data_IF_350877928892
#
_entry.id   IF_350877928892
#
_cell.length_a   1.000
_cell.length_b   1.000
_cell.length_c   1.000
_cell.angle_alpha   90.00
_cell.angle_beta   90.00
_cell.angle_gamma   90.00
#
_symmetry.space_group_name_H-M   'P 1'
#
loop_
_entity.id
_entity.type
_entity.pdbx_description
1 polymer ?
#
# COMPACT_ATOMS: atom_id res chain seq x y z
N UNK A 1 5.05 3.74 -48.79
CA UNK A 1 5.81 3.98 -47.47
C UNK A 1 5.19 4.91 -46.96
N UNK A 2 4.93 4.10 -45.44
CA UNK A 2 4.52 5.01 -43.90
C UNK A 2 4.92 4.05 -43.43
N UNK A 3 5.96 4.36 -42.42
CA UNK A 3 6.56 3.45 -41.86
C UNK A 3 5.83 3.01 -40.13
N UNK A 4 5.72 1.77 -39.99
CA UNK A 4 5.14 1.80 -38.74
C UNK A 4 5.95 1.38 -37.54
N UNK A 5 5.72 2.28 -36.61
CA UNK A 5 6.76 2.71 -35.38
C UNK A 5 5.89 1.77 -34.56
N UNK A 6 6.77 0.47 -34.27
CA UNK A 6 6.38 -0.70 -33.17
C UNK A 6 7.20 -0.10 -32.23
N UNK A 7 5.90 0.68 -31.05
CA UNK A 7 6.54 1.23 -29.50
C UNK A 7 6.86 -0.41 -28.76
N UNK A 8 7.92 -1.35 -28.68
CA UNK A 8 8.12 -1.64 -27.72
C UNK A 8 8.10 -1.24 -26.31
N UNK A 9 7.34 -1.70 -25.78
CA UNK A 9 7.05 -1.56 -23.85
C UNK A 9 8.33 -2.18 -23.70
N UNK A 10 9.37 -0.64 -22.84
CA UNK A 10 10.48 -0.92 -21.97
C UNK A 10 9.99 -1.71 -20.72
N UNK A 11 9.13 -1.99 -20.18
CA UNK A 11 8.43 -2.54 -18.78
C UNK A 11 9.20 -4.03 -18.78
N UNK A 12 9.20 -4.73 -20.08
CA UNK A 12 9.61 -5.88 -20.15
C UNK A 12 11.18 -6.96 -20.13
N UNK A 13 11.76 -5.61 -20.21
CA UNK A 13 13.01 -5.92 -20.09
C UNK A 13 14.13 -5.69 -19.09
N UNK A 14 13.77 -5.03 -17.82
CA UNK A 14 14.27 -4.57 -16.82
C UNK A 14 13.92 -6.02 -15.80
N UNK A 15 13.37 -6.34 -15.46
CA UNK A 15 12.98 -7.36 -14.71
C UNK A 15 12.98 -9.06 -14.92
N UNK A 16 13.78 -9.68 -15.73
CA UNK A 16 14.37 -10.66 -16.00
C UNK A 16 15.99 -10.85 -15.12
N UNK A 17 16.59 -9.68 -14.64
CA UNK A 17 17.88 -10.43 -13.93
C UNK A 17 17.75 -10.56 -12.74
N UNK A 18 16.90 -10.53 -11.70
CA UNK A 18 16.39 -10.48 -9.96
C UNK A 18 16.05 -12.10 -9.60
N UNK A 19 16.03 -13.30 -10.48
CA UNK A 19 15.49 -14.34 -9.77
C UNK A 19 16.85 -15.70 -9.42
N UNK A 20 18.29 -15.23 -9.98
CA UNK A 20 18.90 -16.75 -9.75
C UNK A 20 19.80 -16.73 -9.14
N UNK A 21 19.56 -15.92 -7.88
CA UNK A 21 20.18 -16.14 -6.06
C UNK A 21 19.84 -16.98 -5.24
N UNK A 22 19.22 -18.58 -5.81
CA UNK A 22 19.06 -19.11 -4.69
C UNK A 22 19.85 -21.16 -5.11
N UNK A 23 20.60 -20.90 -4.88
CA UNK A 23 21.56 -22.21 -4.64
C UNK A 23 22.64 -21.65 -4.17
N UNK A 24 23.75 -22.12 -3.54
CA UNK A 24 24.12 -23.25 -2.83
C UNK A 24 24.96 -22.92 -1.60
N UNK A 25 24.66 -23.74 -0.95
CA UNK A 25 26.29 -23.93 -0.04
C UNK A 25 25.62 -25.05 1.36
N UNK A 26 26.42 -26.50 1.11
CA UNK A 26 26.61 -27.37 1.70
C UNK A 26 27.50 -27.16 3.05
N UNK A 27 27.00 -28.15 3.64
CA UNK A 27 27.94 -28.48 4.93
C UNK A 27 29.72 -28.84 4.91
N UNK A 28 30.31 -28.33 6.05
CA UNK A 28 31.32 -29.48 6.20
C UNK A 28 31.81 -28.95 7.59
N UNK A 29 32.24 -29.91 8.97
CA UNK A 29 32.81 -29.48 9.72
C UNK A 29 34.04 -29.86 10.27
N UNK A 30 34.93 -29.49 11.01
CA UNK A 30 35.84 -29.54 11.60
C UNK A 30 37.07 -29.25 10.88
N UNK A 31 38.27 -28.61 11.30
CA UNK A 31 39.29 -28.65 12.95
C UNK A 31 40.80 -27.98 12.60
N UNK A 32 41.22 -27.72 14.21
CA UNK A 32 42.27 -27.04 14.19
C UNK A 32 43.69 -27.42 13.30
N UNK A 33 44.56 -26.34 12.99
CA UNK A 33 46.03 -26.08 13.50
C UNK A 33 46.81 -25.04 13.06
N UNK A 34 47.64 -24.43 13.47
CA UNK A 34 48.89 -23.70 13.46
C UNK A 34 49.48 -22.35 12.56
N UNK A 35 49.06 -21.39 13.20
CA UNK A 35 50.53 -20.47 12.94
C UNK A 35 51.24 -20.44 11.24
N UNK A 36 50.61 -19.73 10.56
CA UNK A 36 51.68 -18.64 9.43
C UNK A 36 51.28 -17.68 9.30
N UNK A 37 52.53 -16.51 9.64
CA UNK A 37 52.98 -15.37 9.21
C UNK A 37 52.54 -14.97 8.03
N UNK A 38 51.17 -13.89 8.04
CA UNK A 38 50.78 -13.11 6.59
C UNK A 38 50.55 -11.60 6.80
N UNK A 39 52.04 -11.28 5.77
CA UNK A 39 52.05 -9.65 5.44
C UNK A 39 50.99 -10.06 4.17
N UNK A 40 49.68 -9.56 4.22
CA UNK A 40 49.26 -9.14 2.91
C UNK A 40 47.87 -8.82 3.67
N UNK A 41 47.57 -8.00 4.66
CA UNK A 41 45.85 -7.63 5.01
C UNK A 41 45.54 -6.27 4.58
N UNK A 42 46.19 -6.06 3.63
CA UNK A 42 45.84 -4.33 3.42
C UNK A 42 45.19 -4.59 2.15
N UNK A 43 44.91 -5.28 1.06
CA UNK A 43 44.34 -5.27 0.05
C UNK A 43 42.95 -5.64 -0.16
N UNK A 44 43.00 -7.07 0.73
CA UNK A 44 41.70 -7.46 1.26
C UNK A 44 40.63 -6.84 1.55
N UNK A 45 41.20 -5.39 2.68
CA UNK A 45 40.81 -4.49 3.79
C UNK A 45 40.24 -3.49 3.07
N UNK A 46 40.98 -2.70 2.09
CA UNK A 46 40.72 -1.60 0.98
C UNK A 46 39.41 -2.25 0.46
N UNK A 47 39.61 -3.76 -0.75
CA UNK A 47 38.71 -4.05 -1.25
C UNK A 47 37.28 -3.98 -0.35
N UNK A 48 37.16 -4.48 0.34
CA UNK A 48 35.93 -4.51 1.24
C UNK A 48 35.42 -3.27 1.53
N UNK A 49 36.44 -2.05 1.76
CA UNK A 49 35.28 -0.91 2.60
C UNK A 49 34.83 -0.41 0.69
N UNK A 50 35.76 -0.42 -0.54
CA UNK A 50 35.06 -0.12 -1.71
C UNK A 50 33.87 -0.75 -2.10
N UNK A 51 33.84 -2.09 -2.05
CA UNK A 51 32.81 -2.66 -1.88
C UNK A 51 31.61 -2.04 -1.14
N UNK A 52 31.72 -2.06 0.32
CA UNK A 52 30.86 -1.50 0.78
C UNK A 52 30.35 -0.21 0.62
N UNK A 53 31.28 0.51 0.26
CA UNK A 53 30.58 1.99 0.23
C UNK A 53 30.16 1.89 -1.28
N UNK A 54 30.13 1.27 -2.63
CA UNK A 54 29.83 1.41 -3.51
C UNK A 54 28.39 0.46 -3.20
N UNK A 55 28.09 -0.44 -2.13
CA UNK A 55 26.63 -0.74 -2.19
C UNK A 55 25.89 0.18 -1.50
N UNK A 56 26.12 1.16 -0.93
CA UNK A 56 25.40 2.30 0.07
C UNK A 56 25.19 3.39 -0.94
N UNK A 57 26.11 3.59 -1.53
CA UNK A 57 25.79 4.77 -3.05
C UNK A 57 24.88 3.73 -4.26
N UNK A 58 24.57 2.71 -4.41
CA UNK A 58 23.58 2.11 -5.42
C UNK A 58 22.19 1.81 -4.40
N UNK A 59 22.56 1.60 -3.10
CA UNK A 59 20.88 1.05 -2.51
C UNK A 59 20.72 2.73 -2.38
N UNK A 60 21.58 3.94 -2.12
CA UNK A 60 20.93 5.47 -2.88
C UNK A 60 20.32 5.81 -3.77
N UNK A 61 20.96 5.57 -4.74
CA UNK A 61 20.80 5.76 -6.29
C UNK A 61 19.38 4.92 -6.29
N UNK A 62 19.12 3.91 -6.21
CA UNK A 62 17.97 3.20 -6.52
C UNK A 62 16.61 3.65 -5.41
N UNK A 63 17.04 4.27 -4.38
CA UNK A 63 15.60 4.44 -3.46
C UNK A 63 15.71 5.86 -4.08
N UNK A 64 16.85 6.64 -4.36
CA UNK A 64 15.90 7.87 -4.76
C UNK A 64 15.13 7.92 -6.30
N UNK A 65 15.67 7.54 -7.54
CA UNK A 65 15.12 6.79 -8.53
C UNK A 65 13.58 6.34 -8.65
N UNK A 66 13.74 5.72 -7.51
CA UNK A 66 11.84 4.97 -7.40
C UNK A 66 11.12 5.93 -6.52
N UNK A 67 11.62 6.81 -5.47
CA UNK A 67 10.52 7.79 -4.30
C UNK A 67 10.58 9.38 -5.87
N UNK A 68 11.44 9.28 -6.95
CA UNK A 68 11.73 10.38 -7.69
C UNK A 68 10.14 9.98 -9.02
N UNK A 69 10.18 8.93 -9.20
CA UNK A 69 8.73 8.17 -9.90
C UNK A 69 7.39 8.83 -9.22
N UNK A 70 6.82 9.07 -10.04
CA UNK A 70 4.86 9.27 -9.47
C UNK A 70 4.31 9.40 -11.31
N UNK A 71 3.11 8.70 -10.74
CA UNK A 71 1.98 8.97 -11.54
C UNK A 71 1.21 10.30 -11.70
N UNK A 72 0.14 10.79 -12.44
CA UNK A 72 -1.22 11.46 -12.11
C UNK A 72 -1.63 10.97 -10.65
N UNK A 73 -1.98 9.82 -10.96
CA UNK A 73 -2.99 9.82 -9.83
C UNK A 73 -2.46 9.59 -8.81
N UNK A 74 -1.00 9.56 -8.55
CA UNK A 74 -0.28 9.37 -6.76
C UNK A 74 -0.22 10.90 -6.86
N UNK A 75 0.28 11.73 -7.87
CA UNK A 75 0.13 13.05 -7.61
C UNK A 75 -0.83 13.87 -6.95
N UNK A 76 -2.26 13.44 -7.47
CA UNK A 76 -3.60 14.01 -7.21
C UNK A 76 -4.00 13.15 -5.12
N UNK A 77 -3.85 11.85 -5.18
CA UNK A 77 -3.43 11.46 -3.81
C UNK A 77 -3.05 12.33 -2.93
N UNK A 78 -1.33 12.95 -3.48
CA UNK A 78 -1.04 12.94 -2.37
C UNK A 78 -1.13 14.36 -2.19
N UNK A 79 -1.30 15.13 -2.87
CA UNK A 79 -1.91 16.53 -2.86
C UNK A 79 -3.30 16.59 -1.64
N UNK A 80 -3.98 15.62 -2.46
CA UNK A 80 -5.35 15.51 -1.23
C UNK A 80 -4.86 15.15 0.66
N UNK A 81 -4.15 14.27 0.20
CA UNK A 81 -4.28 13.60 1.73
C UNK A 81 -3.21 14.29 2.47
N UNK A 82 -2.31 15.41 1.57
CA UNK A 82 -1.69 16.47 2.48
C UNK A 82 -1.99 17.39 2.84
N UNK A 83 -3.30 17.71 2.19
CA UNK A 83 -4.31 19.11 2.81
C UNK A 83 -5.33 18.50 3.75
N UNK A 84 -5.43 17.17 3.74
CA UNK A 84 -6.02 16.51 4.54
C UNK A 84 -5.82 16.49 5.97
N UNK A 85 -4.57 16.04 6.09
CA UNK A 85 -3.45 16.20 7.46
C UNK A 85 -3.12 17.29 7.14
N UNK A 86 -3.36 18.71 6.83
CA UNK A 86 -3.22 19.83 7.29
C UNK A 86 -4.57 20.12 8.16
N UNK A 87 -5.30 19.83 7.74
CA UNK A 87 -6.32 20.88 8.00
C UNK A 87 -6.61 19.70 9.46
N UNK A 88 -7.03 18.67 9.59
CA UNK A 88 -6.47 17.51 11.13
C UNK A 88 -5.69 18.27 12.00
N UNK A 89 -4.53 18.75 11.28
CA UNK A 89 -3.57 19.11 12.20
C UNK A 89 -3.80 20.50 12.76
N UNK A 90 -4.54 21.24 12.30
CA UNK A 90 -5.17 22.70 12.54
C UNK A 90 -6.38 22.74 13.06
N UNK A 91 -7.38 21.40 12.97
CA UNK A 91 -8.38 21.23 13.61
C UNK A 91 -7.93 20.48 15.33
N UNK A 92 -8.52 21.14 16.29
CA UNK A 92 -8.28 20.87 17.44
C UNK A 92 -9.63 20.08 18.05
N UNK A 93 -8.93 18.80 17.06
CA UNK A 93 -10.11 17.39 17.23
C UNK A 93 -9.39 15.79 18.45
N UNK A 94 -9.92 16.32 18.89
CA UNK A 94 -10.05 14.81 19.92
C UNK A 94 -10.89 13.78 19.03
N UNK A 95 -9.69 12.50 19.51
CA UNK A 95 -10.47 11.15 19.00
C UNK A 95 -11.61 10.70 19.98
N UNK A 96 -13.05 10.43 19.25
CA UNK A 96 -14.10 9.60 19.72
C UNK A 96 -13.67 8.69 20.10
N UNK A 97 -12.83 8.16 20.02
CA UNK A 97 -12.45 6.35 19.76
C UNK A 97 -12.52 6.11 21.57
N UNK A 98 -13.06 7.22 22.32
CA UNK A 98 -12.73 6.70 23.73
C UNK A 98 -11.51 6.27 24.45
N UNK A 99 -10.99 5.97 23.78
CA UNK A 99 -9.42 4.87 23.84
C UNK A 99 -7.90 6.10 24.68
N UNK A 100 -8.23 6.88 25.16
CA UNK A 100 -7.85 8.38 25.54
C UNK A 100 -8.22 8.63 26.92
N UNK A 101 -8.11 7.79 28.55
CA UNK A 101 -8.16 8.30 29.45
C UNK A 101 -6.20 9.02 29.46
N UNK A 102 -5.64 9.35 28.62
CA UNK A 102 -4.62 9.88 28.90
C UNK A 102 -4.72 11.31 28.29
N UNK A 103 -5.31 12.55 29.12
CA UNK A 103 -4.86 13.74 28.52
C UNK A 103 -3.73 14.24 28.81
N UNK A 104 -2.95 14.64 27.20
CA UNK A 104 -1.43 15.47 26.98
C UNK A 104 -1.26 15.47 25.55
N UNK A 105 -1.83 14.13 24.74
CA UNK A 105 -1.74 14.43 22.90
C UNK A 105 -2.39 15.77 22.16
N UNK A 106 -1.90 16.39 21.63
CA UNK A 106 -2.62 17.12 20.54
C UNK A 106 -3.17 15.95 19.05
N UNK A 107 -2.75 14.81 19.44
CA UNK A 107 -3.14 13.85 18.11
C UNK A 107 -4.11 13.25 18.04
N UNK A 108 -4.78 12.79 17.29
CA UNK A 108 -5.78 11.69 17.19
C UNK A 108 -5.09 10.60 17.21
N UNK A 109 -5.69 9.17 17.78
CA UNK A 109 -5.20 7.77 17.53
C UNK A 109 -5.31 7.32 15.99
N UNK A 110 -4.46 6.35 15.67
CA UNK A 110 -4.26 6.04 14.26
C UNK A 110 -4.87 5.39 13.45
N UNK A 111 -5.90 4.89 14.16
CA UNK A 111 -7.62 4.38 13.38
C UNK A 111 -8.43 5.47 13.28
N UNK A 112 -8.75 6.30 14.03
CA UNK A 112 -9.22 7.38 13.96
C UNK A 112 -8.73 8.22 12.47
N UNK A 113 -7.33 8.52 13.05
CA UNK A 113 -6.80 9.79 11.86
C UNK A 113 -6.90 8.91 10.62
N UNK A 114 -6.86 7.46 10.30
CA UNK A 114 -7.25 6.74 9.08
C UNK A 114 -8.73 7.08 9.02
N UNK A 115 -9.36 6.88 9.17
CA UNK A 115 -11.05 6.86 9.08
C UNK A 115 -11.42 8.38 8.36
N UNK A 116 -10.74 9.32 9.35
CA UNK A 116 -10.69 10.78 9.22
C UNK A 116 -10.09 11.47 7.80
N UNK A 117 -8.44 10.59 7.22
CA UNK A 117 -8.29 10.53 6.05
C UNK A 117 -9.06 10.32 5.10
N UNK A 118 -9.80 8.84 4.81
CA UNK A 118 -10.10 8.17 4.35
C UNK A 118 -12.00 9.24 3.85
N UNK A 119 -12.33 9.29 5.05
CA UNK A 119 -13.78 10.06 4.72
C UNK A 119 -13.63 11.62 3.89
N UNK A 120 -12.00 12.15 4.05
CA UNK A 120 -11.90 13.38 3.59
C UNK A 120 -11.73 13.03 2.06
N UNK A 121 -10.87 11.93 1.67
CA UNK A 121 -10.38 11.32 0.42
C UNK A 121 -11.90 11.10 -0.55
N UNK A 122 -13.11 10.35 0.10
CA UNK A 122 -13.76 10.10 -0.74
C UNK A 122 -15.27 11.39 -0.55
N UNK A 123 -15.20 12.80 0.10
CA UNK A 123 -15.52 13.85 -0.02
C UNK A 123 -15.05 14.41 -1.12
N UNK A 124 -13.82 14.29 -1.38
CA UNK A 124 -12.91 14.59 -2.73
C UNK A 124 -13.26 13.61 -4.14
N UNK A 125 -13.88 12.92 -3.72
CA UNK A 125 -14.47 12.18 -5.24
C UNK A 125 -13.27 10.77 -4.81
N UNK A 126 -12.38 10.67 -4.51
CA UNK A 126 -11.50 9.47 -4.28
C UNK A 126 -12.37 8.17 -3.62
N UNK A 127 -12.08 7.27 -4.32
CA UNK A 127 -12.42 5.84 -3.66
C UNK A 127 -11.62 5.12 -2.54
N UNK A 128 -11.27 5.61 -1.59
CA UNK A 128 -10.74 5.28 -0.46
C UNK A 128 -10.98 4.34 0.84
N UNK A 129 -10.22 3.48 0.95
CA UNK A 129 -10.32 2.52 2.10
C UNK A 129 -9.60 1.80 2.49
N UNK A 130 -9.69 1.62 3.82
CA UNK A 130 -9.08 0.94 5.12
C UNK A 130 -9.04 -0.63 4.62
N UNK A 131 -7.67 -0.75 4.68
CA UNK A 131 -7.37 -1.81 3.94
C UNK A 131 -6.46 -2.84 5.73
N UNK A 132 -7.37 -4.29 5.83
CA UNK A 132 -6.57 -4.86 7.03
C UNK A 132 -5.66 -5.97 6.29
N UNK A 133 -4.77 -5.80 6.08
CA UNK A 133 -3.77 -7.14 5.60
C UNK A 133 -3.44 -8.34 6.51
N UNK A 134 -3.64 -9.25 6.62
CA UNK A 134 -3.38 -10.52 7.35
C UNK A 134 -2.37 -11.45 6.96
N UNK A 135 -1.65 -12.06 7.94
CA UNK A 135 -0.57 -13.15 6.96
C UNK A 135 -0.41 -13.92 8.10
N UNK A 136 -0.21 -15.29 7.67
CA UNK A 136 -0.62 -16.61 8.53
C UNK A 136 1.60 -17.25 8.91
N UNK A 137 1.40 -17.71 9.89
CA UNK A 137 2.91 -18.12 9.78
C UNK A 137 3.36 -19.37 8.89
N UNK A 138 4.55 -18.78 7.95
CA UNK A 138 4.67 -19.27 7.10
C UNK A 138 5.90 -19.14 7.23
N UNK A 139 7.02 -20.70 6.83
CA UNK A 139 8.64 -21.09 6.83
C UNK A 139 9.04 -19.29 7.37
N UNK A 140 9.56 -19.28 8.72
CA UNK A 140 9.72 -18.94 9.12
C UNK A 140 9.88 -17.13 9.21
N UNK A 141 7.91 -16.60 9.10
CA UNK A 141 8.14 -15.78 8.68
C UNK A 141 6.57 -15.66 10.22
N UNK A 142 6.54 -14.87 11.05
CA UNK A 142 6.11 -14.69 12.02
C UNK A 142 4.71 -14.37 11.41
N UNK A 143 3.41 -14.73 12.12
CA UNK A 143 1.76 -14.48 11.43
C UNK A 143 2.02 -12.68 12.25
N UNK A 144 1.33 -12.05 11.42
CA UNK A 144 0.88 -10.87 11.46
C UNK A 144 -0.32 -10.19 10.78
N UNK A 145 -0.63 -8.56 11.40
CA UNK A 145 -1.73 -7.79 10.85
C UNK A 145 -1.12 -6.26 10.68
N UNK A 146 -1.64 -5.43 9.31
CA UNK A 146 -1.48 -4.38 9.23
C UNK A 146 -2.94 -3.67 8.53
N UNK A 147 -2.44 -2.29 9.22
CA UNK A 147 -3.39 -1.63 8.20
C UNK A 147 -3.51 -0.34 7.73
N UNK A 148 -3.37 0.04 6.60
CA UNK A 148 -3.35 0.82 5.47
C UNK A 148 -4.50 1.38 4.87
N UNK A 149 -3.84 2.53 4.29
CA UNK A 149 -5.04 3.53 3.19
C UNK A 149 -5.15 2.86 2.03
N UNK A 150 -5.96 2.30 1.20
CA UNK A 150 -5.86 1.99 -0.63
C UNK A 150 -7.22 3.11 -1.35
N UNK A 151 -6.40 3.48 -2.26
CA UNK A 151 -7.22 4.30 -3.08
C UNK A 151 -7.10 3.65 -4.48
N UNK A 152 -8.71 3.34 -5.15
CA UNK A 152 -8.94 2.40 -6.64
C UNK A 152 -9.30 3.74 -7.14
N UNK A 153 -8.42 3.77 -8.81
CA UNK A 153 -8.50 4.46 -9.58
C UNK A 153 -8.87 3.56 -10.85
N UNK A 154 -10.34 3.45 -11.05
CA UNK A 154 -10.70 2.94 -12.31
C UNK A 154 -11.30 3.60 -13.46
N UNK A 155 -10.81 5.23 -13.45
CA UNK A 155 -10.87 6.18 -14.51
C UNK A 155 -10.38 5.56 -15.95
N UNK A 156 -9.32 4.78 -16.19
CA UNK A 156 -8.62 4.27 -17.30
C UNK A 156 -9.17 2.76 -17.05
N UNK A 157 -10.01 2.62 -18.70
CA UNK A 157 -11.02 1.81 -19.09
C UNK A 157 -9.59 0.56 -20.37
N UNK A 158 -8.73 1.56 -19.74
CA UNK A 158 -7.29 0.86 -21.08
C UNK A 158 -6.42 0.17 -20.28
N UNK A 159 -6.26 0.53 -19.11
CA UNK A 159 -4.59 0.26 -18.70
C UNK A 159 -5.78 -0.93 -17.14
N UNK A 160 -6.71 -0.91 -16.66
CA UNK A 160 -7.49 -1.67 -15.80
C UNK A 160 -7.53 -0.87 -14.68
N UNK A 161 -7.64 -1.58 -13.44
CA UNK A 161 -7.82 -0.64 -12.02
C UNK A 161 -6.16 -0.40 -11.36
N UNK A 162 -5.96 1.01 -11.43
CA UNK A 162 -5.06 1.48 -10.74
C UNK A 162 -4.94 1.04 -8.76
N UNK A 163 -4.29 0.82 -8.24
CA UNK A 163 -4.08 0.86 -6.93
C UNK A 163 -3.14 1.69 -6.02
N UNK A 164 -3.53 2.85 -5.60
CA UNK A 164 -2.30 3.49 -4.80
C UNK A 164 -2.89 3.22 -3.24
N UNK A 165 -1.62 2.73 -2.41
CA UNK A 165 -1.00 2.44 -1.27
C UNK A 165 -0.79 3.93 -0.14
N UNK A 166 -1.19 4.21 0.94
CA UNK A 166 -1.16 5.19 1.39
C UNK A 166 -0.74 4.58 2.83
N UNK A 167 0.90 5.07 3.22
CA UNK A 167 1.25 4.44 4.13
C UNK A 167 1.26 5.88 5.27
N UNK A 168 0.76 6.13 6.61
CA UNK A 168 0.97 7.20 6.99
C UNK A 168 2.05 7.37 8.23
N UNK A 169 3.02 6.02 8.45
CA UNK A 169 4.02 6.05 9.05
C UNK A 169 4.95 5.09 8.28
N UNK A 170 5.26 5.63 7.39
CA UNK A 170 5.97 4.61 6.51
C UNK A 170 7.66 4.47 7.01
N UNK A 171 8.04 5.83 6.99
CA UNK A 171 10.02 5.50 7.53
C UNK A 171 9.65 4.79 8.85
N UNK A 172 8.94 4.88 9.93
CA UNK A 172 8.60 4.18 11.35
C UNK A 172 8.64 2.76 10.85
N UNK A 173 8.11 2.34 10.14
CA UNK A 173 8.24 1.22 9.60
C UNK A 173 9.41 0.45 9.17
N UNK A 174 10.86 0.92 9.08
CA UNK A 174 12.00 0.76 8.75
C UNK A 174 13.08 1.63 9.67
N UNK A 175 12.80 2.02 11.26
CA UNK A 175 13.81 2.55 11.80
C UNK A 175 14.45 1.50 12.40
N UNK A 176 15.27 1.28 13.04
CA UNK A 176 16.32 0.21 13.77
C UNK A 176 17.47 0.63 14.60
N UNK A 177 16.80 0.85 15.96
CA UNK A 177 17.36 0.98 17.30
C UNK A 177 19.02 1.06 17.03
N UNK A 178 19.56 -0.10 16.41
CA UNK A 178 21.36 -0.49 16.32
C UNK A 178 21.49 -0.43 15.01
N UNK A 179 20.42 0.35 14.03
CA UNK A 179 21.48 0.80 12.98
C UNK A 179 22.80 1.53 12.70
N UNK A 180 23.56 1.22 11.42
CA UNK A 180 24.67 2.16 10.87
C UNK A 180 24.28 2.86 10.62
N UNK A 181 25.38 4.32 10.26
CA UNK A 181 25.25 5.54 9.95
C UNK A 181 24.43 5.32 8.78
N UNK A 182 25.33 4.56 7.74
CA UNK A 182 24.56 4.59 6.28
C UNK A 182 22.93 4.36 5.97
N UNK A 183 22.73 3.37 6.74
CA UNK A 183 21.67 2.81 7.04
C UNK A 183 20.33 4.57 7.71
N UNK A 184 21.04 4.97 8.41
CA UNK A 184 20.19 5.96 8.93
C UNK A 184 20.15 6.93 7.97
N UNK A 185 20.95 7.23 7.27
CA UNK A 185 20.70 8.28 5.92
C UNK A 185 19.71 7.77 5.07
N UNK A 186 19.01 6.27 4.17
CA UNK A 186 18.63 6.02 3.64
C UNK A 186 17.52 6.53 4.57
N UNK A 187 17.14 5.89 6.08
CA UNK A 187 15.50 5.96 6.40
C UNK A 187 15.49 7.53 6.77
N UNK A 188 16.69 8.42 6.86
CA UNK A 188 16.26 10.14 6.55
C UNK A 188 15.45 10.78 5.39
N UNK A 189 15.65 9.76 4.01
CA UNK A 189 15.51 10.52 3.14
C UNK A 189 13.99 9.77 2.51
N UNK A 190 13.60 8.61 3.72
CA UNK A 190 12.22 8.69 3.33
C UNK A 190 11.01 9.53 3.90
N UNK A 191 9.46 9.37 3.07
CA UNK A 191 8.64 10.08 3.61
C UNK A 191 8.39 9.47 4.53
N UNK A 192 7.76 10.34 5.40
CA UNK A 192 6.95 9.97 6.46
C UNK A 192 5.51 9.52 6.03
N UNK A 193 5.02 10.00 5.18
CA UNK A 193 3.53 9.56 5.00
C UNK A 193 4.09 9.15 2.99
N UNK A 194 4.39 7.67 2.94
CA UNK A 194 4.76 7.28 1.72
C UNK A 194 2.73 6.68 1.16
N UNK A 195 3.06 7.61 -0.12
CA UNK A 195 1.88 7.46 -0.98
C UNK A 195 1.99 7.01 -2.67
N UNK A 196 2.08 5.99 -3.35
CA UNK A 196 2.06 5.47 -4.27
C UNK A 196 1.47 3.89 -4.49
N UNK A 197 2.14 3.60 -5.60
CA UNK A 197 1.52 1.68 -6.58
C UNK A 197 2.35 0.90 -5.81
N UNK A 198 1.38 -0.04 -5.57
CA UNK A 198 1.83 -1.35 -4.91
C UNK A 198 2.85 -2.02 -5.54
N UNK A 199 3.58 -1.56 -6.76
CA UNK A 199 4.41 -2.34 -7.38
C UNK A 199 5.85 -1.50 -6.61
N UNK A 200 5.49 -0.20 -6.88
CA UNK A 200 6.89 0.61 -6.09
C UNK A 200 7.18 0.31 -4.91
N UNK A 201 5.78 0.44 -4.04
CA UNK A 201 6.18 -0.03 -2.27
C UNK A 201 6.50 -1.07 -2.64
N UNK A 202 6.97 -2.35 -3.18
CA UNK A 202 7.25 -3.64 -3.01
C UNK A 202 9.07 -3.08 -3.27
N UNK A 203 9.35 -2.76 -4.38
CA UNK A 203 10.41 -2.32 -4.55
C UNK A 203 11.36 -1.49 -3.49
N UNK A 204 10.23 -0.98 -2.62
CA UNK A 204 11.46 0.24 -1.40
C UNK A 204 11.37 -0.74 -0.72
N UNK A 205 10.47 -1.51 -0.62
CA UNK A 205 10.80 -2.31 0.60
C UNK A 205 11.88 -3.58 0.25
N UNK A 206 12.26 -3.56 -0.87
CA UNK A 206 13.20 -4.46 -1.22
C UNK A 206 14.28 -3.74 -0.65
N UNK A 207 14.41 -2.51 -1.08
CA UNK A 207 16.16 -1.76 -1.35
C UNK A 207 16.08 -1.79 0.09
N UNK A 208 14.85 -1.37 0.97
CA UNK A 208 15.16 -1.33 2.57
C UNK A 208 15.67 -2.30 3.66
N UNK A 209 14.74 -3.52 2.90
CA UNK A 209 15.61 -4.75 3.63
C UNK A 209 16.81 -5.25 3.23
N UNK A 210 17.44 -5.07 2.19
CA UNK A 210 18.31 -5.33 2.01
C UNK A 210 19.65 -4.61 2.34
N UNK A 211 19.60 -2.98 2.57
CA UNK A 211 19.94 -2.41 3.44
C UNK A 211 20.13 -2.80 4.64
N UNK A 212 18.35 -3.06 5.26
CA UNK A 212 18.72 -3.25 6.78
C UNK A 212 19.84 -4.88 6.92
N UNK A 213 19.67 -5.67 6.24
CA UNK A 213 20.15 -7.09 5.83
C UNK A 213 21.78 -7.09 6.18
N UNK A 214 22.00 -5.85 5.43
CA UNK A 214 23.70 -5.78 5.33
C UNK A 214 24.23 -4.51 6.41
N UNK A 215 23.33 -3.90 6.93
CA UNK A 215 23.74 -3.42 8.25
C UNK A 215 23.69 -4.26 9.55
N UNK A 216 23.31 -5.08 9.22
CA UNK A 216 22.98 -6.60 11.07
C UNK A 216 24.00 -7.12 10.44
N UNK A 217 24.24 -7.44 9.22
CA UNK A 217 25.55 -8.51 9.44
C UNK A 217 26.89 -7.39 9.63
N UNK A 218 27.34 -6.35 9.32
CA UNK A 218 28.34 -5.33 9.52
C UNK A 218 28.11 -5.41 10.99
N UNK A 219 26.93 -5.20 11.79
CA UNK A 219 27.33 -5.27 12.99
C UNK A 219 27.24 -6.62 14.01
N UNK A 220 26.99 -7.64 13.25
CA UNK A 220 27.21 -9.15 13.84
C UNK A 220 25.87 -9.64 14.60
N UNK A 221 24.83 -8.55 14.10
CA UNK A 221 23.62 -9.20 14.38
C UNK A 221 22.36 -9.43 13.85
N UNK A 222 21.56 -10.63 14.73
CA UNK A 222 20.36 -11.37 13.76
C UNK A 222 19.25 -10.31 12.98
N UNK A 223 19.29 -10.10 11.75
CA UNK A 223 17.85 -9.46 11.28
C UNK A 223 16.54 -10.26 12.13
N UNK A 224 15.96 -9.17 12.94
CA UNK A 224 14.44 -10.05 13.17
C UNK A 224 13.84 -10.31 12.14
N UNK A 225 12.77 -11.49 12.36
CA UNK A 225 11.80 -12.25 11.50
C UNK A 225 11.07 -10.79 10.55
N UNK A 226 10.61 -10.04 11.51
CA UNK A 226 9.74 -8.95 11.06
C UNK A 226 10.30 -7.82 10.16
N UNK A 227 11.85 -8.32 10.16
CA UNK A 227 12.05 -6.75 9.30
C UNK A 227 13.23 -7.55 7.78
N UNK A 228 12.41 -8.73 7.66
CA UNK A 228 12.59 -9.79 6.51
C UNK A 228 11.92 -8.89 5.53
N UNK A 229 12.15 -8.63 4.37
CA UNK A 229 11.39 -8.66 2.94
C UNK A 229 10.29 -9.36 2.50
N UNK A 230 9.76 -10.84 3.06
CA UNK A 230 8.95 -11.32 3.23
C UNK A 230 8.42 -10.83 3.95
N UNK A 231 8.23 -11.08 5.10
CA UNK A 231 7.31 -10.09 5.94
C UNK A 231 7.21 -9.22 5.55
N UNK A 232 7.61 -8.03 5.68
CA UNK A 232 7.66 -6.82 5.38
C UNK A 232 6.29 -6.51 3.73
N UNK A 233 6.87 -7.18 3.02
CA UNK A 233 6.00 -7.31 1.80
C UNK A 233 4.53 -7.47 1.87
N UNK A 234 4.34 -8.58 3.18
CA UNK A 234 3.00 -8.78 3.53
C UNK A 234 1.85 -8.02 3.91
N UNK A 235 2.69 -7.33 4.59
CA UNK A 235 2.01 -6.06 5.18
C UNK A 235 1.10 -5.56 4.39
N UNK A 236 1.20 -5.27 3.09
CA UNK A 236 1.00 -4.49 1.92
C UNK A 236 0.17 -5.22 0.86
N UNK A 237 0.65 -6.30 0.45
CA UNK A 237 0.53 -7.55 0.31
C UNK A 237 -0.62 -8.53 0.25
N UNK A 238 -0.98 -9.12 1.58
CA UNK A 238 -1.37 -10.52 2.40
C UNK A 238 -3.13 -10.04 1.95
N UNK A 239 -3.07 -11.55 2.24
CA UNK A 239 -4.76 -10.97 2.22
C UNK A 239 -5.82 -9.83 3.24
N UNK A 240 -6.38 -9.27 2.40
CA UNK A 240 -7.40 -8.65 3.18
C UNK A 240 -8.65 -8.69 2.57
N UNK A 241 -10.11 -8.80 3.46
CA UNK A 241 -11.23 -8.72 3.39
C UNK A 241 -11.36 -7.41 2.70
N UNK A 242 -12.11 -7.82 1.28
CA UNK A 242 -12.56 -6.71 0.81
C UNK A 242 -13.54 -6.41 0.93
N UNK A 243 -14.70 -7.31 2.30
CA UNK A 243 -16.30 -6.61 2.26
C UNK A 243 -16.30 -5.48 2.79
N UNK A 244 -15.08 -5.13 3.76
CA UNK A 244 -15.28 -3.85 4.38
C UNK A 244 -15.28 -2.74 3.25
N UNK A 245 -15.38 -2.98 2.17
CA UNK A 245 -15.31 -1.55 1.18
C UNK A 245 -16.40 -0.98 0.19
N UNK A 246 -17.43 -0.11 1.43
CA UNK A 246 -18.37 0.04 0.88
C UNK A 246 -18.24 0.95 -0.30
N UNK A 247 -18.73 1.30 -1.31
CA UNK A 247 -18.67 1.84 -2.70
C UNK A 247 -18.68 3.10 -2.45
N UNK A 248 -18.06 4.86 -2.99
CA UNK A 248 -19.00 5.00 -2.77
C UNK A 248 -20.31 5.48 -3.32
N UNK A 249 -21.44 6.20 -3.32
CA UNK A 249 -22.64 6.36 -3.37
C UNK A 249 -22.81 7.12 -5.10
N UNK A 250 -22.63 6.08 -5.73
CA UNK A 250 -22.63 6.18 -7.64
C UNK A 250 -23.90 7.25 -7.28
N UNK A 251 -23.03 8.50 -7.52
CA UNK A 251 -24.65 9.43 -8.06
C UNK A 251 -24.73 8.93 -9.49
N UNK A 252 -26.12 8.48 -9.58
CA UNK A 252 -27.06 8.31 -10.75
C UNK A 252 -27.53 9.44 -10.91
N UNK A 253 -26.62 9.76 -12.50
CA UNK A 253 -27.58 10.77 -12.73
C UNK A 253 -28.81 10.24 -12.97
N UNK A 254 -29.84 10.85 -12.16
CA UNK A 254 -31.51 9.82 -12.78
C UNK A 254 -31.94 10.76 -14.35
N UNK A 255 -31.40 10.83 -15.65
CA UNK A 255 -32.47 11.11 -16.39
C UNK A 255 -33.78 10.62 -16.15
N UNK A 256 -34.76 11.53 -16.06
CA UNK A 256 -35.95 10.62 -16.12
C UNK A 256 -36.18 9.65 -17.21
N UNK A 257 -36.44 8.51 -16.77
CA UNK A 257 -36.77 7.50 -17.89
C UNK A 257 -38.22 7.62 -17.83
N UNK A 258 -38.60 8.78 -19.27
CA UNK A 258 -40.22 8.53 -19.72
C UNK A 258 -40.39 7.21 -19.42
N UNK A 259 -41.70 7.51 -18.97
CA UNK A 259 -42.78 5.78 -18.96
C UNK A 259 -42.82 5.47 -20.74
N UNK A 260 -42.86 4.13 -20.89
CA UNK A 260 -43.41 3.50 -21.87
C UNK A 260 -44.75 3.32 -21.62
N UNK A 261 -45.54 4.04 -22.23
CA UNK A 261 -46.32 3.16 -21.91
C UNK A 261 -47.29 2.16 -22.87
N UNK A 262 -47.30 1.24 -22.50
CA UNK A 262 -47.56 -0.21 -22.88
C UNK A 262 -49.34 0.12 -23.83
N UNK A 263 -49.12 -0.12 -25.49
CA UNK A 263 -50.11 0.18 -26.21
C UNK A 263 -50.99 -1.19 -26.58
N UNK A 264 -50.67 -2.48 -25.46
CA UNK A 264 -51.43 -3.61 -25.95
C UNK A 264 -52.37 -4.24 -24.71
N UNK A 265 -53.61 -3.35 -24.48
CA UNK A 265 -54.72 -4.24 -23.95
C UNK A 265 -55.93 -3.61 -25.21
N UNK A 266 -56.06 -4.76 -26.24
CA UNK A 266 -57.20 -4.95 -27.71
C UNK A 266 -58.82 -4.77 -26.51
N UNK A 267 -59.65 -4.32 -26.50
CA UNK A 267 -60.50 -4.37 -26.12
C UNK A 267 -61.32 -5.99 -26.68
N UNK A 268 -61.98 -6.65 -25.52
CA UNK A 268 -63.14 -7.73 -25.66
C UNK A 268 -64.14 -7.68 -24.73
N UNK A 269 -65.60 -6.61 -25.54
CA UNK A 269 -66.46 -6.97 -25.31
C UNK A 269 -66.90 -8.17 -24.13
N UNK A 270 -68.32 -8.26 -23.71
CA UNK A 270 -69.71 -6.95 -24.15
C UNK A 270 -70.00 -7.59 -22.51
N UNK A 271 -71.44 -6.88 -22.01
CA UNK A 271 -72.44 -6.95 -21.44
C UNK A 271 -72.67 -7.93 -20.56
N UNK A 272 -72.94 -7.50 -18.86
CA UNK A 272 -74.45 -8.19 -18.41
C UNK A 272 -74.50 -6.86 -17.55
N UNK A 273 -76.17 -6.44 -17.71
CA UNK A 273 -76.49 -5.19 -17.04
C UNK A 273 -77.11 -5.60 -15.62
N UNK A 274 -77.44 -5.08 -14.03
CA UNK A 274 -77.75 -4.77 -13.31
C UNK A 274 -78.21 -5.72 -12.05
N UNK A 275 -77.67 -5.02 -11.20
CA UNK A 275 -78.72 -4.85 -9.85
C UNK A 275 -78.22 -3.49 -8.94
N UNK A 276 -79.01 -2.87 -8.52
CA UNK A 276 -79.08 -1.49 -7.97
C UNK A 276 -79.01 -2.64 -5.95
N UNK A 277 -78.86 -1.60 -5.29
CA UNK A 277 -79.25 -1.24 -3.57
C UNK A 277 -78.43 -1.85 -2.78
N UNK A 278 -78.13 -1.64 -1.88
CA UNK A 278 -78.93 -0.51 -0.89
C UNK A 278 -77.41 -0.38 -0.05
N UNK A 279 -77.50 0.98 0.65
CA UNK A 279 -77.02 1.92 2.08
C UNK A 279 -77.56 1.00 3.31
N UNK A 280 -76.66 1.37 4.26
CA UNK A 280 -76.79 1.80 5.67
C UNK A 280 -77.19 -0.12 6.48
N UNK A 281 -76.77 0.42 7.58
CA UNK A 281 -76.50 1.03 8.77
C UNK A 281 -75.28 0.90 9.82
N UNK A 282 -75.39 1.53 10.73
CA UNK A 282 -74.35 1.99 12.21
C UNK A 282 -74.40 0.75 13.62
N UNK A 283 -73.79 0.59 14.12
CA UNK A 283 -74.26 0.88 15.60
C UNK A 283 -74.57 -0.31 16.53
N UNK A 284 -73.65 -1.20 17.38
CA UNK A 284 -73.54 -1.04 18.73
C UNK A 284 -72.55 -1.67 19.04
#
# INVERSE_FOLDING_TARGET
>A
MVMENEEVSFDDTVFGFWEDFQVQSQNSSNSSNDEEENYDDVEESFCTKEKNKAFWEEQDQLLQATLCRTSSIETKVRHATKEALRELNASERRCICGQLEVAKAKSCCRVCLQRDIRDRLLSLGFNCYICKSKWNSLRGIPSGEHTYLEVIDKSNTKRGEVKVIIELSFRAEFEMARANEEYNQLIMKLPEVFIGKAERLTVLVKILCSAAKKCMKEKKIHLAPWRKQKYMVAKWVGTYDRSTMEPLPRVYSNRPQKPKTSMLTCDLLENIPGLHCATAVEVV
#
